data_IF_045634604861
#
_entry.id   IF_045634604861
#
_cell.length_a   1.000
_cell.length_b   1.000
_cell.length_c   1.000
_cell.angle_alpha   90.00
_cell.angle_beta   90.00
_cell.angle_gamma   90.00
#
_symmetry.space_group_name_H-M   'P 1'
#
loop_
_entity.id
_entity.type
_entity.pdbx_description
1 polymer ?
#
# COMPACT_ATOMS: atom_id res chain seq x y z
N UNK A 1 48.54 -42.55 -32.30
CA UNK A 1 48.19 -41.42 -30.91
C UNK A 1 47.28 -40.15 -31.11
N UNK A 2 46.04 -40.47 -32.77
CA UNK A 2 45.31 -39.29 -32.71
C UNK A 2 43.62 -39.73 -32.50
N UNK A 3 43.00 -40.61 -32.11
CA UNK A 3 42.41 -40.82 -31.67
C UNK A 3 42.00 -41.07 -30.47
N UNK A 4 42.53 -40.10 -29.41
CA UNK A 4 42.34 -40.79 -28.05
C UNK A 4 41.87 -39.51 -27.51
N UNK A 5 42.61 -38.28 -28.43
CA UNK A 5 42.81 -36.88 -27.82
C UNK A 5 41.03 -36.21 -28.54
N UNK A 6 40.01 -36.69 -29.25
CA UNK A 6 39.19 -36.22 -29.49
C UNK A 6 37.94 -36.57 -28.46
N UNK A 7 37.80 -37.71 -27.45
CA UNK A 7 36.81 -38.01 -26.71
C UNK A 7 36.48 -37.36 -25.48
N UNK A 8 38.23 -36.51 -24.66
CA UNK A 8 38.25 -36.43 -23.82
C UNK A 8 37.66 -34.95 -23.21
N UNK A 9 37.31 -33.85 -25.18
CA UNK A 9 36.74 -32.71 -25.34
C UNK A 9 35.09 -33.05 -25.61
N UNK A 10 34.89 -33.81 -25.65
CA UNK A 10 33.11 -33.77 -25.71
C UNK A 10 32.36 -34.32 -24.31
N UNK A 11 33.25 -34.38 -23.41
CA UNK A 11 32.55 -34.99 -21.62
C UNK A 11 32.88 -33.93 -20.73
N UNK A 12 32.92 -32.18 -21.10
CA UNK A 12 33.57 -31.39 -20.35
C UNK A 12 32.16 -30.21 -21.01
N UNK A 13 31.41 -30.44 -21.44
CA UNK A 13 30.55 -29.66 -21.95
C UNK A 13 28.60 -29.74 -21.80
N UNK A 14 28.29 -30.82 -20.76
CA UNK A 14 27.03 -31.13 -20.07
C UNK A 14 26.72 -30.82 -18.67
N UNK A 15 27.22 -30.00 -18.25
CA UNK A 15 27.60 -30.07 -16.77
C UNK A 15 27.66 -27.87 -16.51
N UNK A 16 26.57 -27.50 -17.27
CA UNK A 16 26.11 -26.22 -16.90
C UNK A 16 24.52 -25.70 -17.21
N UNK A 17 23.81 -26.46 -17.23
CA UNK A 17 22.39 -26.10 -17.27
C UNK A 17 21.56 -26.34 -16.15
N UNK A 18 22.12 -26.11 -14.85
CA UNK A 18 21.58 -26.30 -13.55
C UNK A 18 20.86 -24.31 -13.67
N UNK A 19 20.07 -23.94 -14.65
CA UNK A 19 19.50 -22.83 -14.20
C UNK A 19 18.15 -23.29 -12.90
N UNK A 20 19.01 -21.86 -11.69
CA UNK A 20 18.37 -22.26 -10.83
C UNK A 20 17.01 -21.52 -10.88
N UNK A 21 16.16 -22.22 -10.64
CA UNK A 21 14.79 -21.56 -10.68
C UNK A 21 14.44 -20.88 -9.29
N UNK A 22 14.81 -19.78 -9.02
CA UNK A 22 14.64 -18.71 -8.34
C UNK A 22 13.38 -18.44 -8.47
N UNK A 23 12.61 -18.69 -7.37
CA UNK A 23 10.85 -18.87 -6.48
C UNK A 23 10.83 -17.24 -6.97
N UNK A 24 10.98 -16.61 -8.06
CA UNK A 24 10.45 -14.99 -8.71
C UNK A 24 8.57 -14.68 -8.25
N UNK A 25 8.47 -14.72 -6.81
CA UNK A 25 7.00 -15.33 -6.87
C UNK A 25 6.47 -13.49 -6.39
N UNK A 26 7.57 -12.81 -6.35
CA UNK A 26 7.58 -11.26 -5.89
C UNK A 26 8.09 -10.57 -6.98
N UNK A 27 8.28 -10.56 -8.30
CA UNK A 27 8.18 -9.89 -9.25
C UNK A 27 7.27 -9.60 -10.18
N UNK A 28 6.01 -9.95 -9.88
CA UNK A 28 4.81 -9.95 -10.67
C UNK A 28 3.80 -8.82 -10.21
N UNK A 29 4.34 -8.25 -8.46
CA UNK A 29 3.76 -7.18 -8.20
C UNK A 29 3.85 -5.98 -8.63
N UNK A 30 5.45 -5.95 -8.72
CA UNK A 30 6.26 -4.28 -8.75
C UNK A 30 6.11 -3.85 -10.17
N UNK A 31 5.25 -3.57 -11.20
CA UNK A 31 5.56 -3.58 -12.32
C UNK A 31 5.35 -1.84 -12.66
N UNK A 32 5.67 -1.46 -11.56
CA UNK A 32 5.32 0.27 -11.42
C UNK A 32 4.07 0.59 -11.14
N UNK A 33 3.08 -0.32 -10.98
CA UNK A 33 1.45 0.21 -10.88
C UNK A 33 1.39 0.73 -9.70
N UNK A 34 1.76 -0.26 -8.49
CA UNK A 34 1.35 0.51 -6.92
C UNK A 34 2.16 1.28 -6.55
N UNK A 35 1.92 2.47 -6.00
CA UNK A 35 2.97 3.54 -5.61
C UNK A 35 4.17 3.03 -4.36
N UNK A 36 5.02 3.06 -4.43
CA UNK A 36 5.97 2.37 -2.91
C UNK A 36 5.58 3.61 -1.96
N UNK A 37 6.06 2.46 -0.98
CA UNK A 37 5.76 3.79 0.54
C UNK A 37 6.80 4.21 1.11
N UNK A 38 8.34 4.15 0.22
CA UNK A 38 9.11 4.68 0.72
C UNK A 38 8.97 6.29 1.06
N UNK A 39 7.62 6.95 0.31
CA UNK A 39 7.59 7.57 0.69
C UNK A 39 7.11 8.45 1.97
N UNK A 40 6.60 7.53 2.77
CA UNK A 40 6.10 7.81 3.91
C UNK A 40 6.81 8.09 5.42
N UNK A 41 6.61 8.52 5.90
CA UNK A 41 7.18 8.75 7.26
C UNK A 41 7.23 8.18 7.99
N UNK A 42 8.23 7.51 8.59
CA UNK A 42 8.26 6.35 9.91
C UNK A 42 8.75 6.99 10.28
N UNK A 43 9.50 7.95 10.74
CA UNK A 43 10.28 8.52 12.14
C UNK A 43 9.74 8.22 13.08
N UNK A 44 8.46 8.21 13.63
CA UNK A 44 7.75 8.45 15.10
C UNK A 44 8.75 6.66 15.89
N UNK A 45 8.42 7.25 16.99
CA UNK A 45 8.88 6.30 17.82
C UNK A 45 7.23 6.24 18.90
N UNK A 46 7.96 4.76 18.75
CA UNK A 46 6.47 3.96 19.31
C UNK A 46 7.09 2.73 19.83
N UNK A 47 6.53 2.29 21.12
CA UNK A 47 6.93 1.12 21.77
C UNK A 47 5.75 -0.21 21.42
N UNK A 48 4.53 0.39 20.58
CA UNK A 48 3.97 -0.35 20.32
C UNK A 48 4.44 -0.68 18.93
N UNK A 49 3.59 -1.84 18.42
CA UNK A 49 4.33 -2.82 17.11
C UNK A 49 3.30 -3.19 16.17
N UNK A 50 2.88 -2.86 15.14
CA UNK A 50 1.83 -2.97 14.22
C UNK A 50 2.73 -3.20 12.57
N UNK A 51 3.22 -4.11 12.13
CA UNK A 51 3.68 -4.21 11.03
C UNK A 51 2.95 -4.58 9.71
N UNK A 52 2.94 -3.46 8.77
CA UNK A 52 1.81 -4.42 7.56
C UNK A 52 2.90 -3.89 6.60
N UNK A 53 2.97 -4.73 5.67
CA UNK A 53 3.93 -5.06 4.37
C UNK A 53 2.51 -3.91 3.36
N UNK A 54 4.45 -3.74 2.56
CA UNK A 54 3.82 -2.41 1.60
C UNK A 54 3.26 -3.39 0.26
N UNK A 55 2.21 -2.85 -0.11
CA UNK A 55 1.54 -3.56 -1.30
C UNK A 55 2.17 -3.65 -2.58
N UNK A 56 3.25 -2.73 -2.73
CA UNK A 56 4.21 -2.95 -3.47
C UNK A 56 5.09 -4.06 -3.74
N UNK A 57 5.50 -4.55 -2.40
CA UNK A 57 6.25 -5.37 -2.46
C UNK A 57 7.68 -5.22 -1.63
N UNK A 58 7.55 -3.26 -1.51
CA UNK A 58 9.17 -2.93 -0.49
C UNK A 58 9.29 -3.03 0.53
N UNK A 59 8.48 -3.92 1.08
CA UNK A 59 9.03 -3.88 2.85
C UNK A 59 8.05 -3.75 3.45
N UNK A 60 7.81 -3.67 4.78
CA UNK A 60 7.02 -3.33 6.10
C UNK A 60 6.91 -2.14 6.30
N UNK A 61 5.97 -1.85 6.89
CA UNK A 61 5.90 -0.58 8.08
C UNK A 61 4.94 -0.76 9.26
N UNK A 62 5.78 -0.01 10.06
CA UNK A 62 5.00 -0.09 11.69
C UNK A 62 3.92 1.20 11.71
N UNK A 63 3.10 0.51 11.69
CA UNK A 63 1.87 1.46 11.05
C UNK A 63 1.87 2.77 12.39
N UNK A 64 2.67 2.41 13.87
CA UNK A 64 2.17 3.13 15.26
C UNK A 64 3.84 4.02 14.71
N UNK A 65 4.63 4.06 13.70
CA UNK A 65 5.69 4.86 13.58
C UNK A 65 5.10 5.97 12.57
N UNK A 66 4.34 5.82 12.14
CA UNK A 66 3.80 6.96 10.77
C UNK A 66 3.60 8.08 11.82
N UNK A 67 3.97 9.46 10.61
CA UNK A 67 3.73 10.52 10.92
C UNK A 67 3.32 11.29 9.50
N UNK A 68 2.51 12.24 9.97
CA UNK A 68 1.78 13.13 8.66
C UNK A 68 2.31 14.55 8.59
N UNK A 69 1.38 15.03 7.68
CA UNK A 69 -0.30 15.40 7.64
C UNK A 69 -0.10 14.13 6.88
N UNK A 70 -0.90 12.99 7.28
CA UNK A 70 -1.28 11.96 6.28
C UNK A 70 -2.55 12.01 6.44
N UNK A 71 -3.65 11.22 5.93
CA UNK A 71 -4.83 10.85 5.51
C UNK A 71 -4.55 9.22 5.58
N UNK A 72 -5.51 8.43 6.17
CA UNK A 72 -4.98 6.72 5.78
C UNK A 72 -6.60 6.48 6.12
N UNK A 73 -6.81 5.72 4.82
CA UNK A 73 -8.24 5.11 4.12
C UNK A 73 -7.98 3.85 4.41
N UNK A 74 -9.22 3.12 4.99
CA UNK A 74 -9.03 1.50 5.34
C UNK A 74 -9.99 1.23 4.44
N UNK A 75 -9.59 0.18 3.75
CA UNK A 75 -10.58 0.20 2.22
C UNK A 75 -10.23 -1.58 2.11
N UNK A 76 -11.34 -1.99 1.76
CA UNK A 76 -11.12 -3.99 0.98
C UNK A 76 -11.96 -3.68 -0.34
N UNK A 77 -11.57 -4.19 -1.38
CA UNK A 77 -12.41 -5.05 -3.15
C UNK A 77 -13.89 -5.51 -2.76
N UNK A 78 -14.35 -6.31 -1.47
CA UNK A 78 -15.44 -6.64 -0.92
C UNK A 78 -16.49 -5.80 -0.88
N UNK A 79 -15.66 -4.48 0.23
CA UNK A 79 -16.45 -3.18 0.93
C UNK A 79 -17.48 -2.56 -0.01
N UNK A 80 -18.69 -2.33 -0.49
CA UNK A 80 -19.43 -1.86 -1.21
C UNK A 80 -19.44 -0.25 -0.93
N UNK A 81 -19.09 -0.20 0.26
CA UNK A 81 -18.87 1.67 1.01
C UNK A 81 -17.81 2.04 0.39
N UNK A 82 -16.72 1.40 0.25
CA UNK A 82 -15.15 1.74 -0.27
C UNK A 82 -15.61 1.84 -1.63
N UNK A 83 -16.24 1.07 -2.39
CA UNK A 83 -16.02 1.49 -4.11
C UNK A 83 -17.01 2.60 -4.10
N UNK A 84 -17.83 3.22 -3.63
CA UNK A 84 -19.05 3.90 -3.26
C UNK A 84 -18.05 5.41 -3.02
N UNK A 85 -17.05 5.50 -2.08
CA UNK A 85 -16.32 6.56 -1.45
C UNK A 85 -15.26 7.15 -2.53
N UNK A 86 -14.76 5.79 -3.17
CA UNK A 86 -13.33 5.80 -4.04
C UNK A 86 -13.12 6.78 -4.87
N UNK A 87 -13.94 7.27 -5.74
CA UNK A 87 -13.58 8.44 -6.32
C UNK A 87 -13.42 9.82 -5.84
N UNK A 88 -14.10 9.80 -4.52
CA UNK A 88 -13.61 11.24 -4.04
C UNK A 88 -12.14 11.17 -3.67
N UNK A 89 -11.66 10.08 -3.14
CA UNK A 89 -10.11 9.85 -2.47
C UNK A 89 -9.23 10.21 -3.97
N UNK A 90 -9.97 9.62 -4.91
CA UNK A 90 -8.81 10.02 -6.74
C UNK A 90 -8.82 11.03 -6.34
N UNK A 91 -9.95 11.83 -6.34
CA UNK A 91 -10.44 13.52 -6.44
C UNK A 91 -9.20 13.96 -5.64
N UNK A 92 -9.86 13.87 -4.72
CA UNK A 92 -8.37 14.68 -3.13
C UNK A 92 -7.67 14.26 -3.53
N UNK A 93 -6.84 13.35 -4.10
CA UNK A 93 -5.38 13.14 -4.48
C UNK A 93 -4.69 13.76 -5.35
N UNK A 94 -5.72 14.42 -6.37
CA UNK A 94 -5.62 15.20 -7.24
C UNK A 94 -5.57 16.60 -6.99
N UNK A 95 -5.84 17.02 -5.91
CA UNK A 95 -5.83 18.71 -4.98
C UNK A 95 -4.26 18.72 -4.53
N UNK A 96 -4.27 20.22 -4.41
CA UNK A 96 -2.55 20.62 -4.44
C UNK A 96 -1.74 20.68 -3.28
N UNK A 97 -2.39 20.22 -1.95
CA UNK A 97 -2.02 19.60 -1.16
C UNK A 97 -1.27 18.21 -0.99
N UNK A 98 -2.24 17.57 -2.09
CA UNK A 98 -1.33 16.00 -2.10
C UNK A 98 -0.34 15.92 -2.95
N UNK A 99 -0.63 16.62 -4.19
CA UNK A 99 0.55 16.64 -5.52
C UNK A 99 1.58 17.33 -4.87
N UNK A 100 1.45 18.28 -3.66
CA UNK A 100 3.07 18.94 -3.71
C UNK A 100 3.62 17.75 -2.50
N UNK A 101 3.22 17.30 -1.78
CA UNK A 101 3.00 15.94 -0.68
C UNK A 101 2.94 16.63 0.20
N UNK A 102 2.26 18.01 0.69
CA UNK A 102 2.15 18.14 2.02
C UNK A 102 1.39 17.61 2.58
N UNK A 103 0.85 17.03 2.50
CA UNK A 103 -0.15 15.78 2.69
C UNK A 103 -0.07 15.01 2.30
N UNK A 104 0.51 13.32 2.80
CA UNK A 104 -0.25 12.54 2.09
C UNK A 104 -1.60 11.67 2.21
N UNK A 105 -1.80 10.67 1.33
CA UNK A 105 -2.22 9.74 1.44
C UNK A 105 -1.82 8.22 1.36
N UNK A 106 -2.54 7.23 2.35
CA UNK A 106 -1.49 5.91 2.22
C UNK A 106 -3.17 4.88 2.61
N UNK A 107 -3.27 4.17 1.66
CA UNK A 107 -4.45 3.19 1.61
C UNK A 107 -4.53 1.59 2.63
N UNK A 108 -5.35 1.09 3.47
CA UNK A 108 -5.05 0.07 4.45
C UNK A 108 -5.66 -1.01 3.13
N UNK A 109 -5.21 -2.12 3.06
CA UNK A 109 -5.80 -2.80 1.96
C UNK A 109 -6.37 -4.07 3.22
N UNK A 110 -7.90 -4.36 3.82
CA UNK A 110 -7.60 -5.28 4.87
C UNK A 110 -8.53 -6.56 4.00
N UNK A 111 -8.28 -7.91 4.52
CA UNK A 111 -8.96 -8.81 4.33
C UNK A 111 -9.42 -9.22 3.15
N UNK A 112 -8.44 -9.22 1.95
CA UNK A 112 -8.31 -9.39 0.80
C UNK A 112 -8.04 -11.74 0.49
N UNK A 113 -8.70 -11.90 -0.34
CA UNK A 113 -8.09 -13.53 -0.47
C UNK A 113 -7.20 -13.11 -0.86
N UNK A 114 -6.49 -12.29 -1.48
CA UNK A 114 -5.35 -12.68 -1.66
C UNK A 114 -4.37 -10.75 -2.40
N UNK A 115 -3.14 -11.04 -2.61
CA UNK A 115 -2.52 -9.85 -2.98
C UNK A 115 -3.42 -8.95 -3.86
N UNK A 116 -3.57 -9.92 -5.24
CA UNK A 116 -3.72 -9.32 -6.47
C UNK A 116 -5.20 -8.85 -6.25
N UNK A 117 -5.56 -9.53 -5.74
CA UNK A 117 -7.17 -8.83 -5.93
C UNK A 117 -7.23 -7.50 -5.11
N UNK A 118 -6.24 -7.04 -4.05
CA UNK A 118 -6.13 -5.43 -3.84
C UNK A 118 -5.58 -5.16 -5.00
N UNK A 119 -4.47 -5.12 -5.43
CA UNK A 119 -3.85 -4.89 -6.57
C UNK A 119 -4.44 -4.44 -8.05
N UNK A 120 -5.83 -5.09 -8.16
CA UNK A 120 -6.84 -5.42 -9.08
C UNK A 120 -7.35 -4.13 -9.00
N UNK A 121 -8.34 -4.19 -7.77
CA UNK A 121 -8.98 -3.28 -6.91
C UNK A 121 -8.15 -1.71 -7.49
N UNK A 122 -7.28 -1.51 -6.99
CA UNK A 122 -6.08 -0.19 -6.64
C UNK A 122 -6.37 0.43 -8.55
N UNK A 123 -5.94 -0.57 -9.40
CA UNK A 123 -6.17 -0.33 -10.85
C UNK A 123 -7.26 -0.26 -11.12
N UNK A 124 -8.78 -0.72 -11.12
CA UNK A 124 -9.59 -0.55 -11.66
C UNK A 124 -10.16 1.04 -10.99
N UNK A 125 -9.85 1.51 -9.64
CA UNK A 125 -10.08 2.73 -9.33
C UNK A 125 -9.12 3.81 -9.80
N UNK A 126 -8.04 3.72 -10.02
CA UNK A 126 -6.97 4.67 -10.37
C UNK A 126 -6.53 5.51 -8.96
N UNK A 127 -6.13 4.32 -8.36
CA UNK A 127 -5.64 4.96 -6.61
C UNK A 127 -4.19 4.97 -7.09
N UNK A 128 -3.59 5.74 -7.07
CA UNK A 128 -2.40 6.53 -7.53
C UNK A 128 -1.68 7.07 -6.49
N UNK A 129 -1.66 6.25 -5.19
CA UNK A 129 -1.04 6.49 -4.01
C UNK A 129 -0.95 5.14 -3.33
N UNK A 130 0.22 5.51 -1.81
CA UNK A 130 0.71 4.07 -1.42
C UNK A 130 -0.39 2.86 -0.61
N UNK A 131 0.01 2.03 -0.30
CA UNK A 131 -1.11 1.23 0.19
C UNK A 131 -0.22 -0.04 0.76
N UNK A 132 -0.78 -0.20 1.84
CA UNK A 132 -0.46 -1.21 3.16
C UNK A 132 -1.47 -2.53 2.69
N UNK A 133 -1.19 -3.59 3.23
CA UNK A 133 -2.17 -4.90 3.15
C UNK A 133 -1.89 -5.34 4.38
N UNK A 134 -2.84 -5.67 4.79
CA UNK A 134 -3.70 -6.92 5.78
C UNK A 134 -4.40 -8.06 5.65
N UNK A 135 -4.08 -9.05 4.89
CA UNK A 135 -4.83 -9.69 4.55
C UNK A 135 -5.23 -10.85 6.30
N UNK A 136 -4.42 -10.76 6.80
CA UNK A 136 -4.71 -11.62 8.25
C UNK A 136 -5.97 -10.67 9.18
N UNK A 137 -5.89 -9.64 8.54
CA UNK A 137 -6.98 -9.02 10.38
C UNK A 137 -6.32 -8.35 10.98
N UNK A 138 -5.16 -8.04 10.76
CA UNK A 138 -4.02 -7.64 12.59
C UNK A 138 -4.95 -6.15 12.52
N UNK A 139 -5.37 -5.09 12.45
CA UNK A 139 -5.86 -4.08 12.31
C UNK A 139 -7.20 -4.03 12.62
N UNK A 140 -7.81 -5.26 12.84
CA UNK A 140 -8.78 -5.42 13.68
C UNK A 140 -9.06 -4.46 15.03
N UNK A 141 -7.72 -4.58 15.97
CA UNK A 141 -8.01 -3.75 17.23
C UNK A 141 -7.88 -2.48 17.04
N UNK A 142 -7.15 -2.34 15.95
CA UNK A 142 -7.32 -0.47 15.55
C UNK A 142 -8.18 0.20 14.81
N UNK A 143 -8.81 -0.46 14.03
CA UNK A 143 -10.36 0.29 13.10
C UNK A 143 -11.14 0.07 13.37
N UNK A 144 -11.19 -1.39 14.21
CA UNK A 144 -12.40 -1.83 13.94
C UNK A 144 -13.14 -3.22 13.21
N UNK A 145 -13.93 -3.60 13.24
CA UNK A 145 -14.24 -4.85 12.30
C UNK A 145 -14.74 -4.62 11.00
N UNK A 146 -14.21 -3.42 10.32
CA UNK A 146 -14.82 -3.04 8.81
C UNK A 146 -14.03 -2.27 8.05
N UNK A 147 -14.65 -1.99 6.81
CA UNK A 147 -14.45 -0.57 6.21
C UNK A 147 -15.54 -0.09 5.66
N UNK A 148 -15.31 1.05 5.48
CA UNK A 148 -14.15 2.08 5.13
C UNK A 148 -14.31 2.45 6.49
N UNK A 149 -12.74 3.17 7.00
CA UNK A 149 -12.44 4.01 7.89
C UNK A 149 -11.37 5.18 7.37
N UNK A 150 -11.82 5.92 7.70
CA UNK A 150 -10.55 7.44 7.56
C UNK A 150 -9.86 7.80 8.89
N UNK A 151 -8.78 7.90 8.79
CA UNK A 151 -7.82 8.54 9.92
C UNK A 151 -7.17 9.87 9.36
N UNK A 152 -7.53 10.81 10.02
CA UNK A 152 -6.21 12.26 10.14
C UNK A 152 -5.27 12.19 10.91
N UNK A 153 -3.95 11.99 10.35
CA UNK A 153 -3.06 11.97 11.46
C UNK A 153 -1.84 13.41 10.68
N UNK A 154 -1.59 13.32 12.33
CA UNK A 154 -0.87 15.33 12.27
C UNK A 154 0.47 14.66 12.14
N UNK A 155 1.34 16.00 11.81
CA UNK A 155 3.05 15.68 12.23
C UNK A 155 3.97 14.98 12.63
N UNK A 156 3.10 14.92 13.96
CA UNK A 156 3.61 13.90 15.41
C UNK A 156 3.23 12.78 15.21
N UNK A 157 2.38 11.99 14.16
CA UNK A 157 1.68 10.80 14.71
C UNK A 157 0.47 10.64 15.59
N UNK A 158 -0.06 11.92 15.66
CA UNK A 158 -1.31 11.82 16.67
C UNK A 158 -2.53 12.27 15.91
N UNK A 159 -3.35 11.24 15.53
CA UNK A 159 -4.78 11.43 15.60
C UNK A 159 -5.57 12.32 15.80
N UNK A 160 -5.91 12.92 14.75
CA UNK A 160 -6.51 14.14 14.61
C UNK A 160 -8.07 13.85 14.41
N UNK A 161 -8.43 13.31 13.96
CA UNK A 161 -9.81 13.00 13.40
C UNK A 161 -10.02 11.25 13.21
N UNK A 162 -11.36 10.84 13.21
CA UNK A 162 -11.48 9.56 12.68
C UNK A 162 -12.96 9.65 12.04
N UNK A 163 -13.12 8.89 11.20
CA UNK A 163 -14.57 8.68 10.32
C UNK A 163 -14.64 7.40 10.03
N UNK A 164 -16.00 7.08 10.36
CA UNK A 164 -15.93 5.33 10.23
C UNK A 164 -17.25 5.31 9.53
N UNK A 165 -17.40 4.45 8.66
CA UNK A 165 -18.28 4.21 7.33
C UNK A 165 -17.90 5.01 5.81
N UNK A 166 -18.98 5.36 4.92
CA UNK A 166 -18.08 5.77 3.81
C UNK A 166 -18.85 6.88 3.75
N UNK A 167 -18.03 7.67 2.93
CA UNK A 167 -18.43 9.56 2.69
C UNK A 167 -20.06 9.34 1.86
N UNK A 168 -20.55 9.95 1.65
CA UNK A 168 -22.04 9.82 0.92
C UNK A 168 -21.62 10.66 -0.21
N UNK A 169 -20.81 11.57 -0.27
CA UNK A 169 -20.64 12.80 -1.22
C UNK A 169 -18.61 13.29 -1.49
N UNK A 170 -18.66 13.80 -1.79
CA UNK A 170 -17.40 14.77 -1.98
C UNK A 170 -16.79 15.72 -1.25
N UNK A 171 -17.77 16.52 -0.69
CA UNK A 171 -17.97 17.82 -0.02
C UNK A 171 -17.23 17.65 1.54
N UNK A 172 -18.24 16.36 2.19
CA UNK A 172 -18.20 16.04 3.25
C UNK A 172 -16.82 15.44 3.67
N UNK A 173 -15.82 14.68 3.12
CA UNK A 173 -14.63 14.25 2.60
C UNK A 173 -13.66 15.28 2.93
N UNK A 174 -14.02 16.26 1.85
CA UNK A 174 -12.81 17.65 1.74
C UNK A 174 -12.71 18.62 2.65
N UNK A 175 -14.47 18.66 3.38
CA UNK A 175 -14.29 19.53 4.50
C UNK A 175 -13.77 19.02 5.71
N UNK A 176 -13.69 17.91 6.10
CA UNK A 176 -12.77 16.83 6.82
C UNK A 176 -11.68 17.21 6.77
N UNK A 177 -10.77 16.90 5.53
CA UNK A 177 -9.41 17.38 5.38
C UNK A 177 -9.52 18.57 5.64
N UNK A 178 -9.78 19.36 5.23
CA UNK A 178 -9.53 21.08 5.08
C UNK A 178 -9.42 21.41 6.90
N UNK A 179 -10.52 20.80 7.94
CA UNK A 179 -10.69 21.03 8.99
C UNK A 179 -9.41 20.09 10.12
N UNK A 180 -9.17 19.21 9.22
CA UNK A 180 -7.80 18.64 10.18
C UNK A 180 -6.32 19.41 9.93
N UNK A 181 -6.50 19.34 8.69
CA UNK A 181 -4.89 20.12 8.66
C UNK A 181 -5.03 21.69 8.45
N UNK A 182 -5.82 22.19 8.23
CA UNK A 182 -6.11 24.05 7.87
C UNK A 182 -5.56 24.02 6.77
N UNK A 183 -6.03 23.17 5.25
CA UNK A 183 -6.04 23.22 4.63
C UNK A 183 -7.24 23.98 3.40
N UNK A 184 -7.33 24.85 2.23
CA UNK A 184 -7.98 24.58 1.36
C UNK A 184 -7.63 23.53 0.54
N UNK A 185 -8.76 23.26 -0.55
CA UNK A 185 -9.07 21.94 -1.37
C UNK A 185 -9.96 22.64 -2.35
#
# INVERSE_FOLDING_TARGET
>A
MRRFIVIIFLSLFVLSFLTSCSNNSNLLVNQGFVPSCAGIDTSGTSTNELFLDCLDGSGAINFYSIQGPIVVNVWGSWCDGCRQEMPYFVELYQSQPFKSGEIKLLGVDIEESSRQVGVDFIKAYGMSWPHLEDITGKTKTLFGPGAPVTWFIDKNGKVLNKHIGAYTDREQLFTQVEKAFGVKL
#
